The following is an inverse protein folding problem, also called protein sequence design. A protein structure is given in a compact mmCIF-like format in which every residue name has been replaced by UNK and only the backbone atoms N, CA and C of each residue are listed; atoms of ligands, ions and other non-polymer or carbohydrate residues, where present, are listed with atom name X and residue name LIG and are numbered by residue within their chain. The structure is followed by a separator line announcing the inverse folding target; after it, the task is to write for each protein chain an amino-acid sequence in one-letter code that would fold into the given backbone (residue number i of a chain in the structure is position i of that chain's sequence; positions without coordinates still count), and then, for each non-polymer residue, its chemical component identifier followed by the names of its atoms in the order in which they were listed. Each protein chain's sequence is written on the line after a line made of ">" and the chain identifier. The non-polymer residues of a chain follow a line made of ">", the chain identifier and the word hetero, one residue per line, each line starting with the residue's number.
data_IF_781019382131
#
_entry.id   IF_781019382131
#
_cell.length_a   1.000
_cell.length_b   1.000
_cell.length_c   1.000
_cell.angle_alpha   90.00
_cell.angle_beta   90.00
_cell.angle_gamma   90.00
#
_symmetry.space_group_name_H-M   'P 1'
#
loop_
_entity.id
_entity.type
_entity.pdbx_description
1 polymer ?
#
# COMPACT_ATOMS: atom_id res chain seq x y z
N UNK A 1 -14.04 1.13 -1.60
CA UNK A 1 -15.45 1.36 -0.78
C UNK A 1 -15.68 1.15 0.44
N UNK A 2 -17.02 0.88 0.48
CA UNK A 2 -16.93 0.72 2.57
C UNK A 2 -18.02 -0.45 2.53
N UNK A 3 -17.61 -1.09 3.77
CA UNK A 3 -18.34 -1.76 4.05
C UNK A 3 -19.65 -1.63 4.42
N UNK A 4 -20.98 -2.30 4.02
CA UNK A 4 -22.75 -2.28 4.44
C UNK A 4 -23.17 -3.40 4.54
N UNK A 5 -24.11 -3.36 5.52
CA UNK A 5 -25.18 -4.28 5.71
C UNK A 5 -26.48 -3.96 5.93
N UNK A 6 -27.90 -4.47 5.45
CA UNK A 6 -28.79 -4.46 5.52
C UNK A 6 -29.60 -5.80 6.29
N UNK A 7 -30.29 -5.94 6.99
CA UNK A 7 -31.25 -6.55 7.68
C UNK A 7 -32.63 -7.11 7.15
N UNK A 8 -32.91 -8.53 6.73
CA UNK A 8 -34.36 -8.32 6.19
C UNK A 8 -34.86 -9.77 7.17
N UNK A 9 -35.85 -9.86 8.05
CA UNK A 9 -36.57 -10.31 8.67
C UNK A 9 -35.52 -11.33 9.69
N UNK A 10 -34.76 -12.32 9.27
CA UNK A 10 -33.57 -13.15 9.71
C UNK A 10 -32.41 -13.53 9.20
N UNK A 11 -32.78 -12.68 8.10
CA UNK A 11 -30.95 -12.44 7.27
C UNK A 11 -30.65 -11.56 7.06
N UNK A 12 -29.43 -11.56 7.18
CA UNK A 12 -28.29 -10.08 6.60
C UNK A 12 -27.16 -10.38 5.51
N UNK A 13 -27.21 -9.20 4.73
CA UNK A 13 -26.92 -9.22 3.41
C UNK A 13 -25.81 -8.30 3.06
N UNK A 14 -24.49 -8.74 3.01
CA UNK A 14 -23.32 -7.66 3.52
C UNK A 14 -23.01 -7.34 2.09
N UNK A 15 -22.71 -6.04 1.73
CA UNK A 15 -22.44 -5.26 0.84
C UNK A 15 -21.23 -4.40 0.64
N UNK A 16 -20.38 -3.79 -0.29
CA UNK A 16 -19.56 -2.85 -0.13
C UNK A 16 -19.96 -1.77 -1.18
N UNK A 17 -20.17 -0.64 -0.67
CA UNK A 17 -20.93 0.38 -0.85
C UNK A 17 -19.58 1.68 -1.99
N UNK A 18 -19.87 1.97 -2.68
CA UNK A 18 -19.12 2.47 -3.34
C UNK A 18 -18.97 4.25 -2.50
N UNK A 19 -17.58 4.52 -1.56
CA UNK A 19 -17.50 5.49 -0.97
C UNK A 19 -17.99 7.19 -1.97
N UNK A 20 -17.59 7.33 -2.84
CA UNK A 20 -18.01 8.17 -4.15
C UNK A 20 -19.44 8.34 -4.04
N UNK A 21 -20.30 7.52 -4.38
CA UNK A 21 -21.73 7.02 -4.47
C UNK A 21 -21.94 7.73 -3.37
N UNK A 22 -21.71 6.57 -1.82
CA UNK A 22 -22.15 7.26 -0.54
C UNK A 22 -22.35 8.78 -0.17
N UNK A 23 -20.62 9.34 -0.74
CA UNK A 23 -20.75 10.87 -0.35
C UNK A 23 -21.52 11.91 -1.40
N UNK A 24 -21.49 11.67 -2.26
CA UNK A 24 -22.09 12.64 -3.69
C UNK A 24 -23.43 11.88 -4.81
N UNK A 25 -23.77 11.01 -3.67
CA UNK A 25 -25.08 10.44 -4.88
C UNK A 25 -25.25 9.33 -5.93
N UNK A 26 -26.00 8.04 -5.69
CA UNK A 26 -25.52 6.98 -6.80
C UNK A 26 -25.65 7.48 -8.19
N UNK A 27 -25.63 8.04 -8.64
CA UNK A 27 -25.53 8.43 -10.32
C UNK A 27 -24.16 8.86 -10.27
N UNK A 28 -23.48 9.05 -9.71
CA UNK A 28 -21.65 9.63 -9.89
C UNK A 28 -21.03 8.53 -9.98
N UNK A 29 -21.35 6.90 -9.43
CA UNK A 29 -20.52 6.32 -9.53
C UNK A 29 -21.67 4.67 -10.46
N UNK A 30 -20.70 3.98 -11.72
CA UNK A 30 -21.66 3.31 -12.77
C UNK A 30 -21.60 1.86 -11.08
N UNK A 31 -20.94 1.58 -10.31
CA UNK A 31 -20.74 0.55 -9.71
C UNK A 31 -21.63 0.30 -8.39
N UNK A 32 -22.20 1.91 -7.90
CA UNK A 32 -22.91 1.83 -6.99
C UNK A 32 -22.71 0.89 -5.57
N UNK A 33 -23.36 -0.11 -5.12
CA UNK A 33 -22.85 -1.28 -4.18
C UNK A 33 -22.69 -2.60 -4.46
N UNK A 34 -21.61 -3.44 -4.62
CA UNK A 34 -21.42 -4.93 -4.84
C UNK A 34 -21.84 -5.77 -3.77
N UNK A 35 -22.30 -6.91 -4.13
CA UNK A 35 -22.45 -7.97 -3.07
C UNK A 35 -21.02 -8.39 -2.79
N UNK A 36 -21.30 -8.45 -1.26
CA UNK A 36 -19.64 -8.87 -0.47
C UNK A 36 -18.85 -10.19 -0.78
N UNK A 37 -20.24 -11.29 -1.04
CA UNK A 37 -19.85 -12.37 -0.59
C UNK A 37 -19.36 -12.95 -2.11
N UNK A 38 -19.96 -12.82 -3.45
CA UNK A 38 -19.21 -12.71 -4.46
C UNK A 38 -17.63 -12.44 -4.87
N UNK A 39 -17.72 -11.33 -4.41
CA UNK A 39 -16.31 -10.66 -4.40
C UNK A 39 -15.05 -11.30 -3.72
N UNK A 40 -15.86 -11.25 -2.19
CA UNK A 40 -14.78 -12.00 -1.21
C UNK A 40 -14.63 -13.59 -1.19
N UNK A 41 -15.61 -14.42 -2.23
CA UNK A 41 -15.02 -15.74 -2.93
C UNK A 41 -14.02 -15.27 -4.01
N UNK A 42 -14.73 -14.40 -4.75
CA UNK A 42 -13.26 -14.22 -5.74
C UNK A 42 -12.56 -13.78 -5.54
N UNK A 43 -11.85 -12.91 -4.01
CA UNK A 43 -10.48 -12.81 -4.20
C UNK A 43 -10.05 -14.29 -3.30
N UNK A 44 -10.55 -14.64 -2.54
CA UNK A 44 -9.98 -16.14 -2.00
C UNK A 44 -9.86 -17.06 -2.92
N UNK A 45 -10.29 -17.36 -3.36
CA UNK A 45 -10.47 -18.49 -4.86
C UNK A 45 -9.12 -18.00 -5.59
N UNK A 46 -8.59 -16.73 -5.98
CA UNK A 46 -7.32 -16.07 -6.29
C UNK A 46 -6.43 -16.42 -5.68
N UNK A 47 -6.35 -16.01 -4.50
CA UNK A 47 -5.08 -16.66 -3.38
C UNK A 47 -4.75 -18.03 -3.67
N UNK A 48 -6.22 -18.89 -3.62
CA UNK A 48 -5.92 -20.25 -3.36
C UNK A 48 -5.47 -20.32 -5.40
N UNK A 49 -5.86 -19.91 -6.45
CA UNK A 49 -5.25 -20.18 -7.60
C UNK A 49 -3.80 -20.03 -8.36
N UNK A 50 -3.15 -18.73 -7.27
CA UNK A 50 -1.72 -18.64 -7.11
C UNK A 50 -1.03 -19.34 -6.53
N UNK A 51 -1.24 -19.82 -5.55
CA UNK A 51 -1.02 -21.60 -4.31
C UNK A 51 -0.68 -22.48 -4.65
N UNK A 52 -1.71 -22.58 -5.74
CA UNK A 52 -2.07 -24.36 -6.48
C UNK A 52 -1.34 -24.68 -7.87
N UNK A 53 -0.76 -23.21 -8.13
CA UNK A 53 -0.04 -23.08 -9.62
C UNK A 53 1.02 -22.82 -9.82
N UNK A 54 2.66 -23.26 -9.70
CA UNK A 54 4.05 -23.04 -10.15
C UNK A 54 4.46 -21.99 -10.81
N UNK A 55 3.64 -21.94 -12.08
CA UNK A 55 4.02 -21.28 -12.98
C UNK A 55 3.39 -19.78 -12.71
N UNK A 56 1.79 -19.85 -12.35
CA UNK A 56 1.25 -18.17 -11.54
C UNK A 56 1.52 -17.88 -10.86
N UNK A 57 2.34 -18.88 -9.77
CA UNK A 57 3.52 -18.12 -8.47
C UNK A 57 4.76 -17.35 -8.95
N UNK A 58 4.86 -18.07 -9.82
CA UNK A 58 6.45 -17.33 -10.66
C UNK A 58 6.25 -16.24 -11.49
N UNK A 59 5.00 -16.26 -11.90
CA UNK A 59 4.59 -14.81 -12.79
C UNK A 59 4.36 -13.79 -11.85
N UNK A 60 3.69 -14.28 -10.81
CA UNK A 60 2.76 -13.34 -9.97
C UNK A 60 4.25 -12.49 -9.52
N UNK A 61 4.90 -13.28 -8.56
CA UNK A 61 6.61 -13.29 -7.78
C UNK A 61 7.12 -11.84 -9.05
N UNK A 62 7.55 -12.64 -10.40
CA UNK A 62 8.17 -11.72 -11.77
C UNK A 62 7.54 -10.59 -11.34
N UNK A 63 6.35 -10.47 -11.03
CA UNK A 63 5.38 -8.67 -11.79
C UNK A 63 5.53 -8.02 -10.61
N UNK A 64 5.24 -8.86 -8.97
CA UNK A 64 5.81 -8.08 -7.57
C UNK A 64 7.14 -7.59 -7.89
N UNK A 65 8.33 -8.41 -8.23
CA UNK A 65 9.55 -7.67 -8.38
C UNK A 65 9.93 -6.62 -9.22
N UNK A 66 9.14 -6.87 -10.36
CA UNK A 66 9.13 -5.63 -11.36
C UNK A 66 8.34 -4.36 -10.63
N UNK A 67 7.33 -4.05 -10.44
CA UNK A 67 6.32 -3.60 -9.82
C UNK A 67 7.52 -2.70 -8.28
N UNK A 68 7.87 -3.82 -8.17
CA UNK A 68 8.57 -3.23 -6.67
C UNK A 68 9.97 -2.50 -7.11
N UNK A 69 10.68 -2.83 -8.21
CA UNK A 69 11.97 -2.06 -9.00
C UNK A 69 11.74 -0.82 -9.35
N UNK A 70 10.24 -0.79 -10.12
CA UNK A 70 9.73 0.67 -10.76
C UNK A 70 9.83 1.24 -9.84
N UNK A 71 8.78 0.94 -8.79
CA UNK A 71 8.36 1.98 -7.47
C UNK A 71 9.64 1.93 -6.68
N UNK A 72 10.72 1.34 -6.54
CA UNK A 72 11.95 1.65 -5.99
C UNK A 72 13.05 2.36 -6.67
N UNK A 73 12.93 2.81 -8.15
CA UNK A 73 13.23 4.04 -9.16
C UNK A 73 12.60 5.03 -9.31
N UNK A 74 11.62 5.16 -8.97
CA UNK A 74 10.50 6.28 -8.70
C UNK A 74 10.92 7.03 -7.48
N UNK A 75 10.63 6.19 -6.00
CA UNK A 75 11.24 6.92 -4.78
C UNK A 75 12.60 7.34 -5.06
N UNK A 76 13.68 6.63 -5.47
CA UNK A 76 15.22 6.88 -5.83
C UNK A 76 15.52 8.41 -6.60
N UNK A 77 14.63 8.14 -7.64
CA UNK A 77 14.83 9.45 -8.24
C UNK A 77 13.99 11.07 -7.59
N UNK A 78 12.81 10.56 -6.98
CA UNK A 78 12.33 11.60 -5.99
C UNK A 78 13.36 12.23 -4.59
N UNK A 79 13.87 11.01 -4.10
CA UNK A 79 15.04 11.25 -3.21
C UNK A 79 16.21 12.52 -3.62
N UNK A 80 16.72 11.57 -5.09
CA UNK A 80 17.57 12.77 -5.73
C UNK A 80 17.55 13.88 -5.92
N UNK A 81 16.16 13.89 -6.46
CA UNK A 81 15.68 15.47 -6.38
C UNK A 81 15.75 16.23 -5.45
N UNK A 82 15.03 15.98 -4.64
CA UNK A 82 14.46 16.77 -3.77
C UNK A 82 16.18 17.09 -2.64
N UNK A 83 16.90 16.26 -2.62
CA UNK A 83 18.48 16.46 -2.26
C UNK A 83 19.48 17.61 -2.98
N UNK A 84 19.02 17.66 -4.57
CA UNK A 84 19.85 18.68 -4.94
C UNK A 84 18.68 20.03 -4.62
N UNK A 85 17.74 19.82 -4.47
CA UNK A 85 17.01 21.50 -4.28
C UNK A 85 17.20 21.43 -3.41
N UNK A 86 17.25 20.88 -1.74
CA UNK A 86 17.64 21.29 -0.51
C UNK A 86 19.08 22.22 -0.87
N UNK A 87 19.80 20.98 -1.46
CA UNK A 87 21.51 22.00 -1.50
C UNK A 87 21.28 23.55 -2.28
N UNK A 88 20.65 23.33 -3.31
CA UNK A 88 20.44 24.20 -3.61
C UNK A 88 19.71 25.33 -2.78
N UNK A 89 19.12 25.73 -2.17
CA UNK A 89 18.48 26.53 -1.21
C UNK A 89 19.04 26.56 -0.43
N UNK A 90 19.85 25.66 0.43
CA UNK A 90 20.59 25.90 1.41
C UNK A 90 21.68 26.89 1.00
N UNK A 91 22.52 27.09 -0.03
CA UNK A 91 23.39 27.42 -0.64
C UNK A 91 22.72 29.22 -0.57
N UNK A 92 21.38 29.13 -1.59
CA UNK A 92 20.80 30.45 -1.62
C UNK A 92 20.16 31.36 -0.08
N UNK A 93 20.10 30.62 0.91
CA UNK A 93 19.42 31.07 1.97
C UNK A 93 21.18 31.59 2.44
N UNK A 94 22.30 30.87 2.74
CA UNK A 94 23.88 31.17 2.63
C UNK A 94 24.00 32.67 2.25
N UNK A 95 23.98 32.80 0.47
CA UNK A 95 24.26 34.00 0.00
C UNK A 95 23.04 34.90 0.65
N UNK A 96 21.86 34.55 0.35
CA UNK A 96 21.18 35.84 0.87
C UNK A 96 21.11 36.33 2.48
N UNK A 97 21.51 35.60 3.82
CA UNK A 97 22.33 35.77 4.79
C UNK A 97 23.34 36.51 4.87
N UNK A 98 24.27 36.11 3.66
CA UNK A 98 25.52 37.08 3.64
C UNK A 98 24.98 38.68 2.80
N UNK A 99 24.03 38.68 2.74
CA UNK A 99 23.91 40.41 2.36
C UNK A 99 23.44 41.14 2.85
N UNK A 100 22.83 40.43 4.23
CA UNK A 100 22.36 41.33 5.12
C UNK A 100 23.30 42.70 5.34
N UNK A 101 23.05 43.83 5.58
CA UNK A 101 23.73 44.74 6.20
C UNK A 101 23.20 45.82 7.76
N UNK A 102 23.38 46.25 8.11
CA UNK A 102 22.95 46.53 9.72
C UNK A 102 22.57 47.95 8.43
N UNK A 103 21.50 48.39 8.96
CA UNK A 103 20.97 50.06 8.42
C UNK A 103 20.36 49.99 7.14
N UNK A 104 20.05 48.25 6.17
CA UNK A 104 19.76 48.99 4.94
C UNK A 104 18.18 47.76 4.70
N UNK A 105 17.45 48.28 3.86
CA UNK A 105 15.87 47.84 3.62
C UNK A 105 16.12 46.80 3.71
N UNK A 106 16.16 45.87 4.42
CA UNK A 106 16.43 44.79 4.52
C UNK A 106 14.41 43.78 4.42
N UNK A 107 13.85 44.48 3.93
CA UNK A 107 12.40 44.07 3.92
C UNK A 107 12.09 42.56 2.79
N UNK A 108 12.68 42.81 1.49
CA UNK A 108 12.78 41.75 0.47
C UNK A 108 13.21 40.29 0.74
N UNK A 109 14.42 40.80 1.12
CA UNK A 109 15.47 39.97 1.50
C UNK A 109 15.14 39.04 2.53
N UNK A 110 14.29 39.52 3.86
CA UNK A 110 13.40 38.58 4.31
C UNK A 110 12.85 38.29 4.29
N UNK A 111 11.66 38.77 3.76
CA UNK A 111 10.43 37.77 2.83
C UNK A 111 10.87 36.88 2.43
N UNK A 112 12.10 37.08 0.83
CA UNK A 112 12.33 35.94 0.42
C UNK A 112 13.48 34.45 1.18
N UNK A 113 13.97 34.71 2.28
CA UNK A 113 14.73 34.24 3.47
C UNK A 113 13.83 33.49 3.73
N UNK A 114 12.18 34.21 4.31
CA UNK A 114 11.11 33.25 5.12
C UNK A 114 10.47 32.59 3.70
N UNK A 115 10.52 32.76 2.73
CA UNK A 115 9.98 31.64 1.26
C UNK A 115 10.86 30.52 1.60
N UNK A 116 12.12 30.67 1.41
CA UNK A 116 13.12 30.02 1.36
C UNK A 116 12.94 28.71 2.39
N UNK A 117 12.77 29.18 3.75
CA UNK A 117 13.56 28.61 5.25
C UNK A 117 12.12 27.52 4.97
N UNK A 118 10.66 27.98 4.67
CA UNK A 118 9.34 27.35 4.46
C UNK A 118 9.69 26.16 3.09
N UNK A 119 9.98 26.26 2.24
CA UNK A 119 10.46 25.58 1.19
C UNK A 119 11.62 24.42 1.79
N UNK A 120 11.83 24.83 2.24
CA UNK A 120 13.41 23.64 2.71
C UNK A 120 12.83 22.71 3.96
N UNK A 121 11.81 23.28 5.23
CA UNK A 121 11.23 22.79 5.63
C UNK A 121 10.03 21.29 5.42
N UNK A 122 9.45 21.89 4.32
CA UNK A 122 8.73 20.93 3.40
C UNK A 122 9.22 20.10 2.58
N UNK A 123 10.61 20.45 2.00
CA UNK A 123 11.36 19.40 1.08
C UNK A 123 12.33 18.29 2.25
N UNK A 124 12.48 19.01 3.10
CA UNK A 124 12.66 17.80 4.37
C UNK A 124 12.05 16.84 4.83
N UNK A 125 10.83 17.31 4.74
CA UNK A 125 10.33 16.39 5.81
C UNK A 125 9.38 15.42 4.55
N UNK A 126 9.46 15.98 3.32
CA UNK A 126 9.44 14.76 1.60
C UNK A 126 10.50 13.82 2.06
N UNK A 127 11.54 14.46 1.78
CA UNK A 127 12.77 13.51 1.79
C UNK A 127 12.77 12.51 3.01
N UNK A 128 12.41 13.13 4.03
CA UNK A 128 12.25 11.82 5.45
C UNK A 128 11.15 11.02 4.81
N UNK A 129 9.89 11.47 4.14
CA UNK A 129 8.90 10.17 3.93
C UNK A 129 9.42 9.25 3.01
N UNK A 130 10.57 10.08 2.18
CA UNK A 130 10.45 9.24 0.49
C UNK A 130 11.18 8.06 1.33
N UNK A 131 12.70 8.73 1.95
CA UNK A 131 13.64 7.19 2.85
C UNK A 131 13.04 6.66 3.49
N UNK A 132 11.74 7.09 4.30
CA UNK A 132 11.44 5.82 5.23
C UNK A 132 10.44 4.73 4.21
N UNK A 133 10.46 5.16 2.99
CA UNK A 133 9.76 4.37 2.11
C UNK A 133 10.59 3.58 1.15
N UNK A 134 11.69 4.03 0.76
CA UNK A 134 13.27 3.41 0.16
C UNK A 134 13.32 2.00 1.03
N UNK A 135 13.41 2.19 2.24
CA UNK A 135 13.33 1.17 3.62
C UNK A 135 12.61 0.08 3.72
N UNK A 136 11.66 0.62 3.56
CA UNK A 136 10.25 -0.64 3.25
C UNK A 136 10.18 -1.36 2.07
N UNK A 137 10.66 -0.70 1.26
CA UNK A 137 10.69 -1.42 -0.60
C UNK A 137 11.77 -2.34 -0.71
N UNK A 138 13.14 -1.59 0.05
CA UNK A 138 13.82 -2.73 0.23
C UNK A 138 14.45 -4.15 1.07
N UNK A 139 13.18 -4.16 1.50
CA UNK A 139 13.09 -5.45 2.42
C UNK A 139 13.05 -6.67 1.80
N UNK A 140 13.25 -7.79 2.10
CA UNK A 140 13.67 -9.09 1.66
C UNK A 140 12.90 -9.80 0.64
N UNK A 141 12.81 -9.30 -0.70
CA UNK A 141 12.09 -10.29 -1.27
C UNK A 141 12.06 -12.07 -1.32
N UNK A 142 11.10 -12.29 -1.21
CA UNK A 142 10.67 -13.58 -0.85
C UNK A 142 11.07 -14.86 -2.02
N UNK A 143 11.73 -15.70 -1.74
CA UNK A 143 12.07 -16.68 -2.78
C UNK A 143 11.03 -17.74 -3.30
N UNK A 144 10.76 -17.78 -4.45
CA UNK A 144 10.03 -18.89 -4.71
C UNK A 144 9.77 -19.78 -3.97
N UNK A 145 10.30 -20.40 -3.44
CA UNK A 145 10.24 -21.70 -2.36
C UNK A 145 9.56 -21.31 -1.24
N UNK A 146 9.96 -20.00 -0.92
CA UNK A 146 9.14 -20.05 0.33
C UNK A 146 8.05 -19.26 0.13
N UNK A 147 7.34 -18.84 -0.98
CA UNK A 147 6.52 -18.55 -1.55
C UNK A 147 5.22 -19.80 -1.67
N UNK A 148 6.25 -20.60 -2.08
CA UNK A 148 5.01 -22.33 -2.63
C UNK A 148 5.38 -22.62 -1.21
N UNK A 149 5.91 -22.41 -0.30
CA UNK A 149 5.67 -23.66 1.18
C UNK A 149 4.86 -22.67 1.92
N UNK A 150 4.51 -21.17 1.76
CA UNK A 150 3.53 -20.35 2.75
C UNK A 150 2.19 -20.72 1.93
N UNK A 151 1.94 -21.44 0.43
CA UNK A 151 0.88 -21.21 -0.17
C UNK A 151 0.44 -22.09 -0.10
N UNK A 152 1.07 -23.40 -0.17
CA UNK A 152 0.81 -25.08 0.56
C UNK A 152 0.30 -25.27 1.72
N UNK A 153 0.87 -23.99 2.33
CA UNK A 153 0.25 -24.74 4.80
C UNK A 153 -0.92 -23.94 4.44
N UNK A 154 -1.93 -22.51 3.36
CA UNK A 154 -2.72 -21.86 3.71
C UNK A 154 -3.75 -22.41 3.09
N UNK A 155 -4.48 -23.19 2.67
CA UNK A 155 -5.48 -24.00 2.74
C UNK A 155 -6.17 -24.79 3.49
N UNK A 156 -5.80 -25.51 4.46
CA UNK A 156 -5.65 -26.09 5.50
C UNK A 156 -5.66 -25.24 6.47
N UNK A 157 -4.81 -23.94 6.78
CA UNK A 157 -4.82 -23.06 7.98
C UNK A 157 -5.95 -22.32 7.62
N UNK A 158 -6.74 -21.65 6.63
CA UNK A 158 -7.75 -20.97 6.39
C UNK A 158 -9.01 -21.59 6.68
N UNK A 159 -9.36 -22.98 6.54
CA UNK A 159 -9.98 -23.55 7.10
C UNK A 159 -10.51 -23.63 8.99
N UNK A 160 -9.25 -23.64 9.44
CA UNK A 160 -9.50 -23.24 11.07
C UNK A 160 -9.42 -21.51 11.69
N UNK A 161 -9.30 -20.94 10.67
CA UNK A 161 -8.91 -19.59 10.74
C UNK A 161 -10.56 -18.73 11.08
N UNK A 162 -10.67 -17.97 12.19
CA UNK A 162 -11.84 -17.26 12.67
C UNK A 162 -11.90 -15.87 11.37
N UNK A 163 -13.42 -15.60 11.76
CA UNK A 163 -13.37 -14.25 10.46
C UNK A 163 -12.30 -13.37 10.35
N UNK A 164 -11.77 -13.04 12.12
CA UNK A 164 -10.77 -12.00 12.34
C UNK A 164 -9.63 -12.10 11.77
N UNK A 165 -9.16 -13.62 12.15
CA UNK A 165 -7.81 -13.79 11.51
C UNK A 165 -7.82 -14.02 9.49
N UNK A 166 -8.83 -14.81 9.35
CA UNK A 166 -8.67 -14.34 7.73
C UNK A 166 -8.64 -13.02 7.16
N UNK A 167 -9.30 -11.90 7.99
CA UNK A 167 -9.12 -10.65 7.06
C UNK A 167 -7.94 -10.36 7.66
N UNK A 168 -7.45 -10.48 8.91
CA UNK A 168 -5.80 -10.49 8.49
C UNK A 168 -5.15 -10.75 7.57
N UNK A 169 -4.99 -11.58 7.51
CA UNK A 169 -4.32 -13.03 6.37
C UNK A 169 -4.67 -12.18 5.45
N UNK A 170 -5.52 -12.00 4.90
CA UNK A 170 -6.56 -11.50 3.43
C UNK A 170 -5.26 -9.48 3.61
N UNK A 171 -5.77 -9.00 4.61
CA UNK A 171 -5.00 -7.90 4.72
C UNK A 171 -3.43 -7.96 4.37
N UNK A 172 -2.79 -8.94 4.31
CA UNK A 172 -1.51 -9.32 4.55
C UNK A 172 -0.72 -9.54 2.78
N UNK A 173 -1.81 -10.09 2.61
CA UNK A 173 -1.69 -11.05 0.87
C UNK A 173 -2.19 -9.81 -0.09
N UNK A 174 -3.20 -9.24 -0.05
CA UNK A 174 -4.00 -8.49 -1.11
C UNK A 174 -3.69 -6.80 -0.33
N UNK A 175 -3.19 -6.12 -1.32
CA UNK A 175 -2.80 -5.14 -1.54
C UNK A 175 -3.77 -4.15 -1.96
N UNK A 176 -4.45 -4.37 -3.25
CA UNK A 176 -5.49 -3.66 -3.28
C UNK A 176 -6.32 -4.90 -4.34
N UNK A 177 -8.05 -4.30 -4.10
CA UNK A 177 -9.29 -4.86 -4.87
C UNK A 177 -9.87 -3.57 -5.69
N UNK A 178 -10.06 -3.77 -6.95
CA UNK A 178 -10.30 -2.79 -8.27
C UNK A 178 -11.69 -3.68 -8.29
N UNK A 179 -12.61 -2.60 -8.50
CA UNK A 179 -13.48 -3.16 -9.49
C UNK A 179 -14.43 -2.16 -10.52
N UNK A 180 -14.24 -2.59 -11.77
CA UNK A 180 -14.69 -1.29 -12.79
C UNK A 180 -15.90 -1.81 -12.89
N UNK A 181 -16.85 -0.94 -12.69
CA UNK A 181 -18.56 -1.29 -13.13
C UNK A 181 -19.41 -1.23 -14.06
N UNK A 182 -18.14 -0.38 -14.89
CA UNK A 182 -18.38 -0.60 -16.29
C UNK A 182 -18.09 -1.88 -17.32
N UNK A 183 -17.07 -2.23 -16.86
CA UNK A 183 -16.92 -3.30 -17.15
C UNK A 183 -17.23 -5.00 -16.29
N UNK A 184 -17.52 -4.66 -15.27
CA UNK A 184 -17.57 -5.85 -14.48
C UNK A 184 -16.73 -6.48 -13.73
N UNK A 185 -14.99 -5.81 -14.12
CA UNK A 185 -14.51 -6.44 -14.17
C UNK A 185 -13.61 -6.39 -12.39
N UNK A 186 -13.40 -7.38 -11.87
CA UNK A 186 -12.32 -7.61 -10.33
C UNK A 186 -10.95 -7.87 -10.66
N UNK A 187 -9.98 -6.76 -10.07
CA UNK A 187 -8.79 -6.80 -10.11
C UNK A 187 -8.33 -6.98 -8.62
N UNK A 188 -7.12 -7.80 -9.07
CA UNK A 188 -6.91 -8.32 -7.31
C UNK A 188 -5.39 -7.88 -7.48
N UNK A 189 -4.54 -6.99 -6.29
CA UNK A 189 -3.41 -6.21 -6.37
C UNK A 189 -2.75 -7.39 -5.22
N UNK A 190 -1.56 -7.53 -5.19
CA UNK A 190 -0.91 -8.78 -4.04
C UNK A 190 0.22 -7.66 -3.50
N UNK A 191 0.56 -7.69 -2.30
CA UNK A 191 1.40 -7.31 -1.69
C UNK A 191 2.79 -8.23 -2.09
N UNK A 192 3.76 -7.37 -2.60
CA UNK A 192 5.16 -8.28 -2.62
C UNK A 192 5.94 -8.89 -2.11
N UNK A 193 5.47 -8.28 -0.72
CA UNK A 193 5.90 -9.07 0.70
C UNK A 193 5.29 -9.63 1.60
N UNK A 194 3.90 -9.75 0.81
CA UNK A 194 2.86 -10.15 1.32
C UNK A 194 2.92 -11.63 2.09
N UNK A 195 3.79 -12.64 1.30
CA UNK A 195 4.03 -13.91 1.51
C UNK A 195 5.08 -14.46 2.39
N UNK A 196 5.94 -13.10 2.78
CA UNK A 196 6.91 -13.35 3.93
C UNK A 196 5.94 -12.82 5.16
N UNK A 197 5.07 -11.95 5.21
CA UNK A 197 4.62 -11.97 6.43
C UNK A 197 3.50 -12.96 6.69
N UNK A 198 2.85 -13.56 5.30
CA UNK A 198 2.24 -14.66 5.82
C UNK A 198 2.52 -16.39 6.20
N UNK A 199 3.90 -16.20 5.55
CA UNK A 199 5.47 -16.87 6.11
C UNK A 199 5.63 -16.86 7.42
N UNK A 200 5.51 -15.38 8.21
CA UNK A 200 5.61 -15.36 9.56
C UNK A 200 4.98 -15.62 10.05
N UNK A 201 3.62 -15.00 9.94
CA UNK A 201 2.11 -15.08 10.85
C UNK A 201 1.94 -16.68 11.19
N UNK A 202 2.49 -17.26 10.13
CA UNK A 202 1.67 -18.91 10.05
C UNK A 202 2.90 -19.35 10.85
N UNK A 203 4.02 -18.95 11.02
CA UNK A 203 4.44 -20.11 11.56
C UNK A 203 4.65 -19.31 12.98
N UNK A 204 4.11 -18.40 13.61
CA UNK A 204 3.98 -17.89 14.75
C UNK A 204 2.62 -18.57 15.34
N UNK A 205 2.17 -18.76 14.38
CA UNK A 205 0.92 -19.41 15.05
C UNK A 205 1.03 -21.24 15.20
N UNK A 206 2.17 -21.85 14.56
CA UNK A 206 2.45 -23.29 14.97
C UNK A 206 2.65 -22.82 16.26
N UNK A 207 3.47 -22.13 16.62
CA UNK A 207 4.57 -22.24 18.39
C UNK A 207 3.60 -21.78 19.26
N UNK A 208 2.44 -20.95 18.54
CA UNK A 208 1.79 -20.41 20.16
C UNK A 208 0.35 -21.71 20.62
N UNK A 209 0.21 -22.45 19.72
CA UNK A 209 -0.61 -24.23 18.99
C UNK A 209 0.22 -25.07 20.37
N UNK A 210 1.37 -25.69 20.30
CA UNK A 210 2.25 -26.22 20.52
C UNK A 210 2.82 -26.10 22.51
N UNK A 211 2.20 -25.30 23.11
CA UNK A 211 1.97 -24.52 24.20
C UNK A 211 0.77 -24.48 25.39
N UNK A 212 -0.47 -25.05 24.79
CA UNK A 212 -1.43 -25.35 25.09
C UNK A 212 -2.39 -26.49 24.60
#
# INVERSE_FOLDING_TARGET
>A
MTPSHSTKVNTRYRYYVCTHAQKRGYSTCPSKSIPAEPIESFVIERVRAVGRNPELLRQVLEQAREKGAARFAELEAESRDLEKDLRAWHREVAQLAGQLNPGDVNGPLVTRLADLHARIEAAEHRAAKVREHLTAVSDPLITEEDAARALTAFDPVWAILTPLERARVIALLVARVEYDGGAGAVTVSFHPTGLTALADELSRHHDHRSIA
#
